data_IF_604421740647
#
_entry.id   IF_604421740647
#
_cell.length_a   1.000
_cell.length_b   1.000
_cell.length_c   1.000
_cell.angle_alpha   90.00
_cell.angle_beta   90.00
_cell.angle_gamma   90.00
#
_symmetry.space_group_name_H-M   'P 1'
#
loop_
_entity.id
_entity.type
_entity.pdbx_description
1 polymer ?
#
# COMPACT_ATOMS: atom_id res chain seq x y z
N UNK A 1 9.61 6.51 -14.70
CA UNK A 1 8.29 7.15 -13.58
C UNK A 1 8.84 8.35 -13.39
N UNK A 2 7.43 9.48 -13.59
CA UNK A 2 7.73 11.20 -13.14
C UNK A 2 6.71 11.48 -12.49
N UNK A 3 6.10 11.76 -11.48
CA UNK A 3 4.75 12.40 -11.09
C UNK A 3 4.17 11.27 -10.32
N UNK A 4 2.79 11.58 -10.97
CA UNK A 4 1.99 10.35 -10.51
C UNK A 4 2.32 9.20 -11.22
N UNK A 5 2.58 8.74 -11.89
CA UNK A 5 2.73 7.55 -12.59
C UNK A 5 3.88 6.54 -11.64
N UNK A 6 4.52 7.13 -10.48
CA UNK A 6 5.11 6.67 -9.54
C UNK A 6 4.09 6.00 -8.78
N UNK A 7 3.59 6.39 -8.00
CA UNK A 7 1.92 6.48 -7.53
C UNK A 7 1.10 5.38 -7.64
N UNK A 8 0.76 5.57 -8.93
CA UNK A 8 0.10 4.34 -9.35
C UNK A 8 0.72 2.80 -9.64
N UNK A 9 2.89 3.13 -10.06
CA UNK A 9 3.05 1.64 -9.79
C UNK A 9 3.26 1.34 -8.77
N UNK A 10 3.87 1.97 -7.48
CA UNK A 10 3.44 1.65 -6.28
C UNK A 10 2.93 0.81 -5.86
N UNK A 11 1.00 1.05 -6.34
CA UNK A 11 -0.08 0.52 -6.57
C UNK A 11 -0.19 -0.68 -6.74
N UNK A 12 0.14 -0.81 -7.75
CA UNK A 12 0.13 -1.39 -8.40
C UNK A 12 1.27 -2.90 -7.88
N UNK A 13 2.16 -2.38 -7.84
CA UNK A 13 3.36 -3.40 -7.24
C UNK A 13 2.91 -3.92 -5.71
N UNK A 14 2.40 -3.15 -5.28
CA UNK A 14 1.28 -3.59 -3.66
C UNK A 14 0.76 -4.93 -4.30
N UNK A 15 0.03 -4.85 -5.21
CA UNK A 15 -1.42 -5.30 -5.63
C UNK A 15 -0.18 -6.31 -5.64
N UNK A 16 0.67 -6.80 -6.76
CA UNK A 16 0.93 -7.58 -7.43
C UNK A 16 2.00 -8.56 -6.47
N UNK A 17 2.20 -8.28 -5.96
CA UNK A 17 3.41 -8.65 -4.87
C UNK A 17 2.62 -9.35 -3.65
N UNK A 18 1.20 -9.18 -3.52
CA UNK A 18 0.48 -9.53 -2.32
C UNK A 18 -0.26 -10.16 -2.87
N UNK A 19 -0.50 -10.65 -4.29
CA UNK A 19 -1.92 -11.09 -5.03
C UNK A 19 -3.04 -10.68 -5.10
N UNK A 20 -3.05 -9.38 -4.62
CA UNK A 20 -4.21 -8.83 -4.42
C UNK A 20 -4.50 -8.60 -3.11
N UNK A 21 -4.21 -9.09 -1.89
CA UNK A 21 -4.36 -9.10 -0.50
C UNK A 21 -4.37 -7.91 -0.12
N UNK A 22 -3.45 -6.89 -0.13
CA UNK A 22 -3.41 -5.99 -0.27
C UNK A 22 -2.90 -4.53 -1.30
N UNK A 23 -4.13 -3.81 -0.50
CA UNK A 23 -4.33 -2.82 -2.07
C UNK A 23 -4.43 -1.45 -1.43
N UNK A 24 -3.44 -0.45 -1.77
CA UNK A 24 -3.88 0.82 -1.98
C UNK A 24 -4.88 1.65 -2.37
N UNK A 25 -5.71 2.42 -1.60
CA UNK A 25 -7.21 2.73 -1.39
C UNK A 25 -7.19 3.98 -0.65
N UNK A 26 -8.30 4.78 -0.77
CA UNK A 26 -8.68 5.92 -0.50
C UNK A 26 -9.62 5.80 1.21
N UNK A 27 -9.20 6.33 2.22
CA UNK A 27 -9.83 5.78 3.08
C UNK A 27 -10.83 7.16 3.56
N UNK A 28 -11.27 7.41 5.20
CA UNK A 28 -12.34 8.01 5.27
C UNK A 28 -11.49 9.39 5.65
N UNK A 29 -11.99 10.58 5.35
CA UNK A 29 -11.21 11.71 4.77
C UNK A 29 -9.70 12.30 3.34
N UNK A 30 -9.50 11.64 2.68
CA UNK A 30 -8.91 11.19 1.67
C UNK A 30 -7.68 11.19 1.51
N UNK A 31 -7.33 10.44 3.07
CA UNK A 31 -6.43 10.06 2.79
C UNK A 31 -5.64 8.39 2.36
N UNK A 32 -4.56 8.50 2.03
CA UNK A 32 -3.75 7.19 1.34
C UNK A 32 -3.73 6.08 2.39
N UNK A 33 -4.59 4.50 2.77
CA UNK A 33 -3.68 4.05 3.53
C UNK A 33 -3.98 2.41 2.47
N UNK A 34 -3.05 1.31 2.78
CA UNK A 34 -3.34 0.01 2.69
C UNK A 34 -4.27 -0.51 3.58
N UNK A 35 -5.44 -1.01 2.62
CA UNK A 35 -6.23 -2.11 3.13
C UNK A 35 -5.81 -3.71 2.81
N UNK A 36 -5.86 -4.54 4.16
CA UNK A 36 -5.22 -5.43 4.50
C UNK A 36 -6.17 -6.79 4.36
N UNK A 37 -6.63 -7.48 3.71
CA UNK A 37 -7.11 -8.89 3.67
C UNK A 37 -6.69 -9.90 5.51
N UNK A 38 -8.11 -10.01 5.80
CA UNK A 38 -7.83 -11.16 6.92
C UNK A 38 -6.93 -11.96 7.03
N UNK A 39 -6.44 -12.23 5.98
CA UNK A 39 -5.44 -13.54 6.03
C UNK A 39 -4.01 -13.40 6.23
N UNK A 40 -3.96 -12.23 5.83
CA UNK A 40 -2.40 -11.52 6.44
C UNK A 40 -2.10 -11.20 7.50
N UNK A 41 -0.58 -12.03 7.94
CA UNK A 41 -0.76 -12.07 9.31
C UNK A 41 0.65 -10.58 9.19
N UNK A 42 1.07 -10.58 8.25
CA UNK A 42 2.38 -9.45 7.92
C UNK A 42 1.71 -8.07 6.56
N UNK A 43 2.01 -6.88 7.04
CA UNK A 43 1.13 -5.91 5.98
C UNK A 43 2.06 -4.70 5.57
N UNK A 44 1.69 -4.30 4.41
CA UNK A 44 2.53 -2.53 3.89
C UNK A 44 1.73 -1.53 4.44
N UNK A 45 2.30 -0.65 5.59
CA UNK A 45 1.99 0.53 5.74
C UNK A 45 2.70 2.12 4.67
N UNK A 46 1.82 2.35 4.08
CA UNK A 46 1.70 3.35 2.64
C UNK A 46 1.11 4.66 3.79
N UNK A 47 2.12 5.52 3.46
CA UNK A 47 1.47 6.83 3.84
C UNK A 47 2.25 8.09 2.92
N UNK A 48 1.01 9.10 2.10
CA UNK A 48 2.17 10.65 1.74
C UNK A 48 2.55 11.44 2.89
N UNK A 49 3.62 11.92 3.08
CA UNK A 49 4.04 12.67 4.41
C UNK A 49 4.52 14.01 3.61
N UNK A 50 4.37 15.53 4.12
CA UNK A 50 4.62 16.27 3.70
C UNK A 50 5.73 16.79 4.05
N UNK A 51 7.06 17.31 3.21
CA UNK A 51 8.10 17.60 3.21
C UNK A 51 7.51 19.22 4.15
N UNK A 52 8.22 19.75 5.09
CA UNK A 52 7.71 20.79 5.06
C UNK A 52 9.17 21.71 4.69
N UNK A 53 10.02 21.68 3.97
CA UNK A 53 10.76 22.06 3.52
C UNK A 53 11.24 22.56 2.03
N UNK A 54 10.65 21.47 1.20
CA UNK A 54 10.58 21.66 0.16
C UNK A 54 9.20 21.86 -0.55
N UNK A 55 8.32 21.70 0.38
CA UNK A 55 6.49 21.15 0.12
C UNK A 55 6.16 20.12 -0.83
N UNK A 56 6.96 19.26 -1.18
CA UNK A 56 6.84 17.72 -1.67
C UNK A 56 6.33 16.79 -0.43
N UNK A 57 5.22 15.83 -1.38
CA UNK A 57 5.02 15.04 -0.56
C UNK A 57 5.80 13.69 -0.88
N UNK A 58 6.22 12.93 0.29
CA UNK A 58 6.66 11.50 0.27
C UNK A 58 6.65 10.80 0.66
N UNK A 59 6.84 9.50 0.17
CA UNK A 59 5.85 8.36 0.92
C UNK A 59 6.87 7.31 1.85
N UNK A 60 6.22 8.01 2.56
CA UNK A 60 6.42 6.96 4.44
C UNK A 60 5.74 5.42 3.88
N UNK A 61 6.63 4.36 4.25
CA UNK A 61 6.46 3.23 3.85
C UNK A 61 7.37 2.37 4.94
N UNK A 62 5.92 1.56 5.76
CA UNK A 62 6.63 0.67 6.66
C UNK A 62 6.33 -1.04 6.07
N UNK A 63 6.81 -2.11 7.09
CA UNK A 63 6.24 -3.33 7.06
C UNK A 63 5.71 -3.24 8.88
N UNK A 64 4.47 -4.34 8.68
CA UNK A 64 4.08 -4.58 10.43
C UNK A 64 3.42 -5.56 10.45
N UNK A 65 3.31 -6.52 11.54
CA UNK A 65 2.86 -7.62 11.81
C UNK A 65 1.46 -7.44 12.33
N UNK A 66 0.74 -8.27 12.12
CA UNK A 66 -0.97 -8.34 12.33
C UNK A 66 -0.80 -10.28 13.41
N UNK A 67 -0.74 -9.42 14.57
CA UNK A 67 -0.35 -10.84 15.43
C UNK A 67 -1.76 -10.60 16.34
N UNK A 68 -2.87 -11.59 16.58
CA UNK A 68 -3.51 -12.04 17.56
C UNK A 68 -3.51 -12.94 18.40
N UNK A 69 -3.02 -14.25 18.58
CA UNK A 69 -2.55 -15.00 18.94
C UNK A 69 -1.62 -15.44 18.07
N UNK A 70 -0.26 -16.25 19.53
CA UNK A 70 0.90 -17.30 18.91
C UNK A 70 0.34 -18.67 17.61
N UNK A 71 1.32 -19.44 16.87
CA UNK A 71 1.13 -19.64 15.58
C UNK A 71 1.35 -21.09 16.41
N UNK A 72 -0.18 -21.88 15.71
CA UNK A 72 -0.77 -22.88 16.04
C UNK A 72 0.52 -24.81 15.58
N UNK A 73 1.09 -24.14 14.71
CA UNK A 73 2.10 -25.14 14.23
C UNK A 73 3.31 -24.48 13.61
N UNK A 74 4.27 -25.57 13.10
CA UNK A 74 5.24 -25.10 12.21
C UNK A 74 4.98 -24.61 10.78
N UNK A 75 3.93 -25.40 10.53
CA UNK A 75 3.48 -24.75 8.94
C UNK A 75 3.05 -23.33 9.08
N UNK A 76 2.43 -22.67 9.77
CA UNK A 76 1.90 -21.51 10.10
C UNK A 76 2.95 -20.84 10.32
N UNK A 77 4.49 -20.73 11.23
CA UNK A 77 5.26 -20.13 11.38
C UNK A 77 6.08 -20.09 9.93
N UNK A 78 6.38 -21.11 8.99
CA UNK A 78 7.06 -21.30 7.74
C UNK A 78 6.22 -19.77 6.93
N UNK A 79 4.90 -20.49 6.60
CA UNK A 79 4.07 -19.32 5.91
C UNK A 79 4.36 -18.04 6.16
N UNK A 80 4.26 -17.74 7.51
CA UNK A 80 4.42 -16.26 7.99
C UNK A 80 5.87 -15.93 7.77
N UNK A 81 6.77 -16.66 7.64
CA UNK A 81 8.50 -16.50 7.27
C UNK A 81 8.18 -16.31 5.86
N UNK A 82 8.00 -17.12 5.30
CA UNK A 82 7.65 -16.59 3.67
C UNK A 82 6.78 -15.03 3.36
N UNK A 83 5.79 -14.89 3.68
CA UNK A 83 5.39 -13.44 4.10
C UNK A 83 5.94 -12.60 4.25
N UNK A 84 6.80 -12.66 5.44
CA UNK A 84 8.02 -11.55 6.00
C UNK A 84 8.82 -11.15 4.87
N UNK A 85 9.10 -12.20 4.68
CA UNK A 85 10.24 -11.78 3.84
C UNK A 85 9.77 -11.89 2.17
N UNK A 86 8.60 -11.62 1.83
CA UNK A 86 8.16 -10.91 0.44
C UNK A 86 8.20 -9.96 0.85
N UNK A 87 7.28 -9.03 1.73
CA UNK A 87 6.77 -8.02 2.03
C UNK A 87 8.30 -7.18 2.68
N UNK A 88 9.06 -7.61 3.06
CA UNK A 88 10.93 -7.24 3.31
C UNK A 88 11.26 -6.97 1.97
N UNK A 89 11.06 -7.95 1.22
CA UNK A 89 11.18 -7.29 -0.30
C UNK A 89 10.59 -6.01 -1.09
N UNK A 90 9.71 -6.08 -0.88
CA UNK A 90 8.32 -4.99 -1.63
C UNK A 90 8.84 -3.26 -0.50
N UNK A 91 8.99 -3.63 0.76
CA UNK A 91 8.95 -2.44 1.08
C UNK A 91 10.39 -1.66 0.69
N UNK A 92 11.70 -2.73 0.45
CA UNK A 92 13.24 -2.17 0.33
C UNK A 92 12.56 -1.83 -1.14
N UNK A 93 12.20 -2.00 -1.97
CA UNK A 93 11.76 -1.74 -3.57
C UNK A 93 10.81 -0.48 -3.48
N UNK A 94 10.14 -0.19 -2.62
CA UNK A 94 8.94 1.36 -2.32
C UNK A 94 10.07 2.34 -1.89
N UNK A 95 10.87 1.86 -0.69
CA UNK A 95 11.76 2.74 -0.10
C UNK A 95 12.92 3.25 -1.35
N UNK A 96 13.60 2.55 -2.32
CA UNK A 96 14.21 2.35 -3.08
C UNK A 96 13.83 3.44 -4.02
N UNK A 97 12.25 3.25 -4.54
CA UNK A 97 11.84 4.46 -5.30
C UNK A 97 11.87 5.63 -5.19
N UNK A 98 12.21 5.94 -3.81
CA UNK A 98 12.63 7.61 -3.20
C UNK A 98 10.44 8.15 -4.29
N UNK A 99 9.70 7.54 -3.46
CA UNK A 99 8.06 8.04 -4.19
C UNK A 99 8.05 9.49 -3.42
N UNK A 100 8.30 10.64 -4.29
CA UNK A 100 8.52 12.07 -4.05
C UNK A 100 7.23 12.48 -5.54
N UNK A 101 6.25 13.68 -4.91
CA UNK A 101 5.11 13.93 -5.89
C UNK A 101 5.12 15.67 -5.59
N UNK A 102 4.18 16.39 -6.19
CA UNK A 102 3.29 17.51 -5.73
C UNK A 102 2.07 17.07 -5.24
N UNK A 103 1.83 18.60 -4.21
CA UNK A 103 0.24 18.19 -3.96
C UNK A 103 -0.58 18.17 -4.69
N UNK A 104 -0.63 18.82 -5.95
CA UNK A 104 -1.43 18.41 -7.12
C UNK A 104 -1.53 16.99 -7.59
N UNK A 105 0.05 16.59 -7.98
CA UNK A 105 -0.44 15.44 -8.24
C UNK A 105 -0.79 14.20 -7.31
N UNK A 106 -0.85 14.37 -5.84
CA UNK A 106 -1.01 13.78 -4.88
C UNK A 106 -2.62 13.72 -4.86
N UNK A 107 -3.02 15.08 -4.80
CA UNK A 107 -4.84 15.32 -4.71
C UNK A 107 -5.49 15.06 -6.30
N UNK A 108 -5.02 14.69 -7.50
CA UNK A 108 -5.36 13.83 -8.74
C UNK A 108 -4.79 12.16 -8.40
N UNK A 109 -3.75 12.17 -8.00
CA UNK A 109 -4.10 10.60 -7.47
C UNK A 109 -5.43 9.87 -7.03
N UNK A 110 -5.40 10.58 -5.71
CA UNK A 110 -6.74 10.36 -4.70
C UNK A 110 -7.77 10.43 -5.10
N UNK A 111 -8.05 11.79 -6.26
CA UNK A 111 -9.35 11.62 -7.20
C UNK A 111 -9.79 10.25 -8.59
N UNK A 112 -8.23 10.16 -9.05
CA UNK A 112 -8.63 8.89 -10.02
C UNK A 112 -8.83 7.83 -9.01
N UNK A 113 -8.37 7.50 -8.14
CA UNK A 113 -8.07 6.33 -7.32
C UNK A 113 -10.07 6.06 -6.98
N UNK A 114 -9.93 7.47 -6.32
CA UNK A 114 -11.59 7.50 -5.72
C UNK A 114 -12.89 6.96 -6.94
N UNK A 115 -12.61 7.62 -8.32
CA UNK A 115 -13.08 7.20 -9.49
C UNK A 115 -13.13 5.64 -9.20
N UNK A 116 -12.15 4.98 -9.35
CA UNK A 116 -11.77 3.47 -9.73
C UNK A 116 -12.84 2.80 -8.65
N UNK A 117 -12.72 2.89 -7.15
CA UNK A 117 -12.66 2.25 -6.11
C UNK A 117 -14.90 2.59 -6.20
N UNK A 118 -15.46 3.59 -6.61
CA UNK A 118 -16.33 3.44 -6.86
C UNK A 118 -16.89 2.96 -7.68
N UNK A 119 -16.49 3.26 -9.39
CA UNK A 119 -16.98 2.06 -10.01
C UNK A 119 -17.01 0.26 -10.07
N UNK A 120 -15.57 0.15 -9.38
CA UNK A 120 -15.49 -1.03 -8.75
C UNK A 120 -16.65 -2.05 -7.67
N UNK A 121 -16.90 -1.13 -6.84
CA UNK A 121 -18.20 -1.39 -5.76
C UNK A 121 -19.40 -1.07 -6.62
N UNK A 122 -19.91 -0.44 -7.45
CA UNK A 122 -20.96 -0.54 -8.29
C UNK A 122 -21.03 -1.74 -9.27
N UNK A 123 -19.71 -2.32 -9.99
CA UNK A 123 -19.64 -3.65 -10.63
C UNK A 123 -19.76 -4.70 -9.71
N UNK A 124 -19.90 -4.73 -8.49
CA UNK A 124 -19.92 -5.67 -8.13
C UNK A 124 -21.21 -6.02 -6.99
N UNK A 125 -21.68 -4.81 -6.85
CA UNK A 125 -23.57 -5.02 -6.81
C UNK A 125 -24.18 -5.20 -7.87
N UNK A 126 -24.05 -5.30 -8.83
CA UNK A 126 -24.74 -5.57 -10.17
C UNK A 126 -24.91 -7.28 -10.47
#
# INVERSE_FOLDING_TARGET
MEGIEKLWWAKHRIEEQTEGKQRLIIGAGGHLFVKVDDSCLAACYFAMVRNQKTGQYHADVKGYLRTFSGYCNGTRLEQLSEEISGLAALVKELEAAQLSVSEEELCRFCYELEIQETAEGEEREA
#
